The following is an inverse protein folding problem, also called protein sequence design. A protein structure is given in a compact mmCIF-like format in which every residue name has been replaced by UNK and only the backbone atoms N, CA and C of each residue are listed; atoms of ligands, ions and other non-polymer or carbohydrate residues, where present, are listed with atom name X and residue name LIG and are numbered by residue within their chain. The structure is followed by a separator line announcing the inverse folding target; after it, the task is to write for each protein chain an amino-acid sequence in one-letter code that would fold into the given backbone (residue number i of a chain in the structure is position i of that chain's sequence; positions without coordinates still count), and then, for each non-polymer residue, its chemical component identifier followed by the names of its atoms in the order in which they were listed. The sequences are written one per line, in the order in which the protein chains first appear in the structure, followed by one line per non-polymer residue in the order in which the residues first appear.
data_IF_588086756126
#
_entry.id   IF_588086756126
#
_cell.length_a   1.000
_cell.length_b   1.000
_cell.length_c   1.000
_cell.angle_alpha   90.00
_cell.angle_beta   90.00
_cell.angle_gamma   90.00
#
_symmetry.space_group_name_H-M   'P 1'
#
loop_
_entity.id
_entity.type
_entity.pdbx_description
1 polymer ?
#
# COMPACT_ATOMS: atom_id res chain seq x y z
N UNK A 1 -24.47 31.42 5.98
CA UNK A 1 -23.49 32.10 4.89
C UNK A 1 -22.57 30.68 4.24
N UNK A 2 -21.96 30.00 3.47
CA UNK A 2 -21.42 29.07 3.20
C UNK A 2 -19.92 29.24 3.32
N UNK A 3 -19.14 28.95 4.13
CA UNK A 3 -17.99 29.44 4.24
C UNK A 3 -17.00 29.15 2.89
N UNK A 4 -16.21 30.33 2.84
CA UNK A 4 -15.72 30.12 1.42
C UNK A 4 -14.00 29.24 1.10
N UNK A 5 -13.95 28.80 -0.16
CA UNK A 5 -12.92 27.56 -0.01
C UNK A 5 -11.57 28.49 0.00
N UNK A 6 -10.83 27.46 0.31
CA UNK A 6 -9.25 27.90 0.67
C UNK A 6 -8.66 28.08 -0.70
N UNK A 7 -9.15 27.05 -1.41
CA UNK A 7 -8.52 26.61 -2.98
C UNK A 7 -9.26 26.73 -3.79
N UNK A 8 -8.62 26.74 -4.95
CA UNK A 8 -9.37 26.88 -6.36
C UNK A 8 -10.06 25.45 -6.45
N UNK A 9 -11.13 25.93 -7.60
CA UNK A 9 -11.84 24.77 -7.79
C UNK A 9 -10.89 23.39 -8.26
N UNK A 10 -11.85 22.29 -7.88
CA UNK A 10 -10.88 20.87 -7.53
C UNK A 10 -10.33 20.36 -8.94
N UNK A 11 -11.00 20.73 -10.31
CA UNK A 11 -10.75 20.61 -11.50
C UNK A 11 -9.53 21.47 -11.91
N UNK A 12 -9.11 22.35 -11.18
CA UNK A 12 -7.90 22.54 -11.63
C UNK A 12 -6.64 22.15 -11.35
N UNK A 13 -6.93 21.78 -9.42
CA UNK A 13 -5.68 20.78 -9.18
C UNK A 13 -5.83 19.04 -9.84
N UNK A 14 -6.73 18.84 -10.24
CA UNK A 14 -6.84 17.77 -10.78
C UNK A 14 -5.96 17.55 -12.17
N UNK A 15 -6.03 18.44 -13.21
CA UNK A 15 -4.98 19.24 -14.25
C UNK A 15 -3.39 19.62 -13.93
N UNK A 16 -3.71 20.29 -12.69
CA UNK A 16 -2.12 20.54 -12.27
C UNK A 16 -1.56 19.29 -12.14
N UNK A 17 -1.95 18.11 -11.76
CA UNK A 17 -1.50 17.10 -10.73
C UNK A 17 -1.32 16.13 -12.24
N UNK A 18 -1.56 16.22 -13.53
CA UNK A 18 -1.24 15.57 -14.28
C UNK A 18 0.39 16.17 -15.10
N UNK A 19 -0.19 17.82 -15.01
CA UNK A 19 1.27 17.85 -15.28
C UNK A 19 2.94 18.18 -14.22
N UNK A 20 2.21 18.10 -12.97
CA UNK A 20 3.53 17.65 -12.18
C UNK A 20 4.17 16.52 -12.02
N UNK A 21 2.94 15.78 -12.26
CA UNK A 21 3.46 13.93 -12.45
C UNK A 21 3.89 13.81 -14.05
N UNK A 22 4.02 14.53 -14.89
CA UNK A 22 4.70 14.76 -16.46
C UNK A 22 6.08 15.06 -16.34
N UNK A 23 6.05 16.70 -15.66
CA UNK A 23 7.39 17.09 -15.05
C UNK A 23 8.54 16.24 -14.43
N UNK A 24 7.69 15.62 -13.14
CA UNK A 24 8.90 14.55 -12.52
C UNK A 24 8.70 12.86 -12.57
N UNK A 25 8.45 13.04 -14.52
CA UNK A 25 8.89 11.71 -15.13
C UNK A 25 7.33 10.55 -14.65
N UNK A 26 6.96 10.90 -14.21
CA UNK A 26 5.87 9.48 -13.63
C UNK A 26 5.35 9.47 -14.48
N UNK A 27 4.72 8.07 -15.65
CA UNK A 27 3.79 7.71 -16.15
C UNK A 27 2.48 7.09 -15.74
N UNK A 28 2.58 6.56 -14.57
CA UNK A 28 1.18 5.67 -13.63
C UNK A 28 1.32 6.46 -12.50
N UNK A 29 -0.16 7.17 -12.41
CA UNK A 29 -0.20 7.84 -11.01
C UNK A 29 -1.87 7.36 -11.06
N UNK A 30 -2.31 7.32 -9.85
CA UNK A 30 -3.58 7.27 -9.03
C UNK A 30 -3.95 8.42 -8.09
N UNK A 31 -5.07 8.35 -8.00
CA UNK A 31 -5.31 9.55 -6.79
C UNK A 31 -6.81 9.46 -6.92
N UNK A 32 -7.52 9.50 -4.98
CA UNK A 32 -8.29 10.12 -4.58
C UNK A 32 -8.88 11.35 -3.90
N UNK A 33 -9.44 11.82 -3.59
CA UNK A 33 -10.13 13.07 -2.87
C UNK A 33 -11.54 12.75 -2.54
N UNK A 34 -12.15 12.76 -1.55
CA UNK A 34 -13.49 12.87 -0.29
C UNK A 34 -13.24 13.78 0.03
N UNK A 35 -14.34 14.06 0.93
CA UNK A 35 -15.19 15.13 1.71
C UNK A 35 -14.04 15.45 3.01
N UNK A 36 -13.11 14.32 3.28
CA UNK A 36 -12.22 14.51 4.51
C UNK A 36 -10.39 14.29 3.68
N UNK A 37 -10.16 13.84 2.96
CA UNK A 37 -8.74 13.80 2.32
C UNK A 37 -8.67 13.54 1.30
N UNK A 38 -7.44 13.17 1.20
CA UNK A 38 -7.20 12.96 -0.39
C UNK A 38 -5.61 12.00 -0.12
N UNK A 39 -5.37 11.42 -1.38
CA UNK A 39 -4.20 10.42 -1.85
C UNK A 39 -4.07 10.67 -2.72
N UNK A 40 -2.71 10.52 -3.47
CA UNK A 40 -1.88 10.89 -5.08
C UNK A 40 -0.87 9.47 -5.03
N UNK A 41 -0.98 8.41 -5.61
CA UNK A 41 -0.10 7.56 -5.27
C UNK A 41 0.69 7.24 -7.02
N UNK A 42 1.90 6.86 -6.50
CA UNK A 42 2.82 6.45 -8.48
C UNK A 42 3.50 5.48 -8.06
N UNK A 43 3.93 5.12 -8.97
CA UNK A 43 5.41 4.43 -9.28
C UNK A 43 6.68 5.33 -9.84
N UNK A 44 7.39 5.13 -9.24
CA UNK A 44 9.14 5.98 -9.59
C UNK A 44 10.06 4.68 -9.93
N UNK A 45 10.74 4.33 -10.50
CA UNK A 45 12.25 3.63 -10.31
C UNK A 45 11.08 2.64 -9.41
N UNK A 46 10.55 1.69 -9.89
CA UNK A 46 9.93 0.12 -9.36
C UNK A 46 9.50 0.34 -7.99
N UNK A 47 9.53 1.84 -7.53
CA UNK A 47 8.63 2.13 -5.71
C UNK A 47 7.53 2.97 -5.97
N UNK A 48 6.94 2.38 -5.13
CA UNK A 48 5.34 2.83 -4.90
C UNK A 48 5.56 3.82 -3.74
N UNK A 49 5.21 4.96 -4.50
CA UNK A 49 4.98 6.52 -3.10
C UNK A 49 3.81 6.98 -3.22
N UNK A 50 3.15 7.12 -2.16
CA UNK A 50 1.96 7.53 -1.65
C UNK A 50 1.95 8.58 -0.75
N UNK A 51 1.42 10.17 -1.13
CA UNK A 51 1.26 11.48 -0.69
C UNK A 51 -0.22 11.15 0.11
N UNK A 52 -0.20 11.46 1.21
CA UNK A 52 -1.71 11.61 1.82
C UNK A 52 -1.83 12.57 2.61
N UNK A 53 -3.32 13.48 2.35
CA UNK A 53 -3.40 14.51 3.56
C UNK A 53 -5.12 14.13 3.94
N UNK A 54 -5.46 14.80 4.91
CA UNK A 54 -6.80 14.95 5.36
C UNK A 54 -6.76 16.39 6.52
N UNK A 55 -8.07 16.50 7.02
CA UNK A 55 -8.90 17.27 7.58
C UNK A 55 -8.24 16.86 9.14
N UNK A 56 -8.13 15.79 9.13
CA UNK A 56 -7.58 15.37 10.95
C UNK A 56 -6.45 15.44 10.63
N UNK A 57 -5.35 15.20 9.65
CA UNK A 57 -4.27 15.43 9.95
C UNK A 57 -3.43 17.06 10.34
N UNK A 58 -4.24 18.17 9.22
CA UNK A 58 -3.94 19.25 9.48
C UNK A 58 -4.29 19.73 10.56
N UNK A 59 -5.41 19.07 11.38
CA UNK A 59 -5.83 19.68 12.67
C UNK A 59 -5.23 19.33 13.89
N UNK A 60 -4.82 17.93 13.18
CA UNK A 60 -3.15 17.46 14.70
C UNK A 60 -2.31 18.67 14.54
N UNK A 61 -2.65 19.22 13.25
CA UNK A 61 -1.05 20.35 13.45
C UNK A 61 -1.24 21.47 13.61
N UNK A 62 -2.68 22.14 14.02
CA UNK A 62 -3.25 23.12 14.51
C UNK A 62 -3.25 24.12 13.18
N UNK A 63 -3.45 23.44 11.55
CA UNK A 63 -3.99 23.89 10.62
C UNK A 63 -5.44 23.11 10.39
N UNK A 64 -6.02 25.09 10.50
CA UNK A 64 -7.90 24.73 10.13
C UNK A 64 -8.13 24.35 8.48
N UNK A 65 -8.28 22.78 8.23
CA UNK A 65 -8.65 22.63 6.86
C UNK A 65 -9.89 22.31 6.98
N UNK A 66 -10.60 22.66 5.50
CA UNK A 66 -12.38 22.69 6.40
C UNK A 66 -12.91 21.68 5.16
N UNK A 67 -12.33 21.23 4.02
CA UNK A 67 -12.71 20.43 2.93
C UNK A 67 -11.24 19.29 2.69
N UNK A 68 -11.56 18.05 1.92
CA UNK A 68 -10.59 17.30 1.78
C UNK A 68 -10.19 17.66 0.26
N UNK A 69 -10.82 18.41 -0.53
CA UNK A 69 -10.59 18.70 -2.06
C UNK A 69 -9.39 20.08 -1.66
N UNK A 70 -9.26 21.00 -0.30
CA UNK A 70 -8.16 21.39 0.20
C UNK A 70 -6.88 20.87 0.56
N UNK A 71 -7.31 19.49 1.18
CA UNK A 71 -6.29 18.43 1.41
C UNK A 71 -5.57 18.25 -0.06
N UNK A 72 -6.66 17.81 -1.43
CA UNK A 72 -5.73 17.45 -2.45
C UNK A 72 -5.35 18.54 -3.06
N UNK A 73 -5.39 19.86 -2.64
CA UNK A 73 -5.16 20.83 -3.53
C UNK A 73 -3.19 20.91 -2.47
N UNK A 74 -3.29 20.76 -1.37
CA UNK A 74 -2.09 21.03 -0.91
C UNK A 74 -1.22 19.46 -1.20
N UNK A 75 -1.76 18.55 -1.64
CA UNK A 75 -1.21 17.82 -1.97
C UNK A 75 -0.38 18.01 -3.12
N UNK A 76 -1.06 18.61 -4.27
CA UNK A 76 -0.53 18.67 -5.80
C UNK A 76 0.35 20.04 -5.40
N UNK A 77 -0.09 20.94 -5.03
CA UNK A 77 1.19 21.99 -4.72
C UNK A 77 2.61 21.58 -4.08
N UNK A 78 2.31 20.45 -3.13
CA UNK A 78 3.64 20.42 -2.44
C UNK A 78 4.38 19.42 -3.59
N UNK A 79 3.73 18.13 -3.97
CA UNK A 79 4.42 17.73 -5.51
C UNK A 79 4.70 18.54 -6.40
N UNK A 80 4.11 19.34 -6.82
CA UNK A 80 4.46 20.85 -7.72
C UNK A 80 5.85 21.57 -7.33
N UNK A 81 6.05 21.90 -6.15
CA UNK A 81 7.87 22.15 -5.14
C UNK A 81 8.65 20.95 -5.33
N UNK A 82 8.35 19.82 -5.37
CA UNK A 82 9.12 19.10 -5.56
C UNK A 82 9.38 18.87 -6.66
N UNK A 83 9.02 19.03 -7.96
CA UNK A 83 8.90 18.80 -9.30
C UNK A 83 9.99 19.87 -9.29
N UNK A 84 9.98 21.45 -8.84
CA UNK A 84 10.75 22.62 -8.95
C UNK A 84 11.94 22.24 -8.65
N UNK A 85 12.10 21.64 -7.57
CA UNK A 85 13.53 21.48 -7.14
C UNK A 85 14.46 20.68 -7.77
N UNK A 86 13.74 19.85 -8.38
CA UNK A 86 14.35 18.75 -9.39
C UNK A 86 14.82 19.46 -10.59
N UNK A 87 14.01 20.33 -11.06
CA UNK A 87 13.83 21.07 -12.24
C UNK A 87 15.42 21.64 -11.79
N UNK A 88 15.61 22.76 -10.50
CA UNK A 88 16.61 23.33 -10.27
C UNK A 88 17.91 23.13 -10.16
N UNK A 89 18.19 21.61 -9.82
CA UNK A 89 19.05 20.80 -9.65
C UNK A 89 19.46 20.88 -8.52
N UNK A 90 18.66 21.34 -7.54
CA UNK A 90 19.06 21.14 -5.77
C UNK A 90 18.83 19.63 -5.78
N UNK A 91 17.99 18.50 -5.83
CA UNK A 91 18.27 17.22 -5.57
C UNK A 91 17.51 16.51 -6.92
N UNK A 92 17.96 14.97 -6.74
CA UNK A 92 17.47 14.59 -7.88
C UNK A 92 16.08 13.96 -7.13
N UNK A 93 14.96 13.50 -7.58
CA UNK A 93 13.92 12.98 -7.08
C UNK A 93 14.06 11.63 -6.60
N UNK A 94 14.97 11.17 -7.04
CA UNK A 94 15.68 9.60 -5.91
C UNK A 94 15.84 9.99 -4.57
N UNK A 95 16.40 11.06 -4.59
CA UNK A 95 16.86 11.40 -3.10
C UNK A 95 15.78 11.51 -2.02
N UNK A 96 14.71 12.19 -2.48
CA UNK A 96 13.90 12.89 -1.96
C UNK A 96 12.53 11.23 -1.67
N UNK A 97 12.33 10.54 -1.90
CA UNK A 97 11.70 9.75 -2.61
C UNK A 97 12.31 8.32 -1.90
N UNK A 98 13.49 8.19 -1.42
CA UNK A 98 14.04 7.06 -0.70
C UNK A 98 13.61 6.72 0.96
N UNK A 99 13.41 8.21 1.25
CA UNK A 99 13.02 8.52 2.61
C UNK A 99 11.34 8.24 2.72
N UNK A 100 10.38 8.58 1.61
CA UNK A 100 9.05 8.09 1.29
C UNK A 100 8.18 7.16 0.86
N UNK A 101 8.79 6.31 1.10
CA UNK A 101 8.69 4.98 0.45
C UNK A 101 7.52 4.54 1.00
N UNK A 102 6.12 4.30 0.68
CA UNK A 102 5.18 3.25 1.14
C UNK A 102 5.39 1.92 0.74
N UNK A 103 5.71 1.79 2.34
CA UNK A 103 5.57 0.15 1.68
C UNK A 103 4.24 -0.36 1.48
N UNK A 104 4.11 -1.63 0.41
CA UNK A 104 2.95 -2.28 0.33
C UNK A 104 1.96 -2.43 1.55
N UNK A 105 0.87 -2.55 1.82
CA UNK A 105 0.06 -2.78 2.89
C UNK A 105 1.08 -4.22 3.91
N UNK A 106 1.20 -4.53 4.64
CA UNK A 106 1.67 -5.76 4.81
C UNK A 106 0.62 -6.96 4.61
N UNK A 107 1.22 -7.65 3.61
CA UNK A 107 0.42 -8.70 3.20
C UNK A 107 -0.12 -9.96 4.32
N UNK A 108 -1.25 -9.70 4.89
CA UNK A 108 -2.15 -10.37 5.81
C UNK A 108 -2.03 -11.84 5.90
N UNK A 109 -0.92 -12.71 5.88
CA UNK A 109 -1.21 -14.33 6.10
C UNK A 109 -1.52 -15.08 6.76
N UNK A 110 -2.74 -15.75 6.36
CA UNK A 110 -3.95 -16.28 7.22
C UNK A 110 -2.52 -17.35 8.02
N UNK A 111 -3.48 -17.89 9.02
CA UNK A 111 -2.38 -18.40 10.54
C UNK A 111 -2.54 -19.61 10.07
N UNK A 112 -2.97 -20.28 9.12
CA UNK A 112 -2.93 -21.91 8.65
C UNK A 112 -1.87 -21.96 7.94
N UNK A 113 -1.64 -20.66 6.96
CA UNK A 113 -0.65 -20.70 5.59
C UNK A 113 1.11 -20.72 6.71
N UNK A 114 0.46 -19.68 7.40
CA UNK A 114 2.09 -19.30 8.84
C UNK A 114 2.21 -20.84 8.89
N UNK A 115 1.08 -21.73 9.40
CA UNK A 115 1.64 -22.60 10.49
C UNK A 115 2.20 -23.79 9.44
N UNK A 116 2.01 -23.72 8.04
CA UNK A 116 2.55 -24.63 7.46
C UNK A 116 4.09 -24.69 6.75
N UNK A 117 4.46 -23.10 7.69
CA UNK A 117 5.66 -22.42 7.29
C UNK A 117 5.98 -21.92 5.98
N UNK A 118 4.98 -20.92 5.54
CA UNK A 118 5.01 -20.05 4.86
C UNK A 118 5.22 -18.83 5.56
N UNK A 119 6.31 -17.85 4.57
CA UNK A 119 6.44 -16.32 5.17
C UNK A 119 5.87 -15.26 4.18
N UNK A 120 4.93 -16.05 2.87
CA UNK A 120 4.45 -15.58 1.94
C UNK A 120 3.20 -16.03 1.51
N UNK A 121 1.97 -15.56 1.03
CA UNK A 121 1.14 -16.71 0.23
C UNK A 121 1.72 -17.44 -0.68
N UNK A 122 1.53 -18.63 -0.62
CA UNK A 122 2.36 -19.37 -1.69
C UNK A 122 1.51 -19.04 -3.35
N UNK A 123 1.89 -20.10 -4.54
CA UNK A 123 1.92 -19.65 -5.52
C UNK A 123 0.11 -20.70 -5.60
N UNK A 124 -0.08 -21.48 -5.23
CA UNK A 124 -1.51 -22.12 -5.79
C UNK A 124 -1.33 -23.59 -4.71
N UNK A 125 -2.44 -24.46 -4.54
CA UNK A 125 -2.37 -25.52 -4.57
C UNK A 125 -0.85 -26.52 -4.30
N UNK A 126 -0.79 -26.57 -5.29
CA UNK A 126 0.47 -27.38 -5.69
C UNK A 126 1.45 -27.19 -4.20
N UNK A 127 2.53 -25.84 -4.10
CA UNK A 127 2.87 -25.67 -2.84
C UNK A 127 2.46 -26.03 -1.56
N UNK A 128 0.96 -25.76 -1.38
CA UNK A 128 0.55 -26.50 -0.18
C UNK A 128 0.47 -28.37 0.01
N UNK A 129 0.26 -29.11 -1.22
CA UNK A 129 0.56 -30.29 -1.26
C UNK A 129 2.08 -30.82 -1.72
N UNK A 130 3.05 -30.02 -1.57
CA UNK A 130 4.16 -30.49 -1.51
C UNK A 130 4.46 -30.16 -0.06
N UNK A 131 4.50 -28.89 0.75
CA UNK A 131 4.29 -28.67 2.12
C UNK A 131 3.99 -29.65 2.90
N UNK A 132 2.54 -30.07 2.60
CA UNK A 132 1.91 -30.80 3.60
C UNK A 132 3.09 -32.36 3.17
N UNK A 133 3.15 -32.59 2.00
CA UNK A 133 4.14 -33.93 2.05
C UNK A 133 5.47 -33.45 2.82
N UNK A 134 6.43 -32.95 2.91
CA UNK A 134 7.35 -32.51 3.47
C UNK A 134 7.11 -33.01 5.65
N UNK A 135 6.52 -32.13 5.38
CA UNK A 135 5.78 -31.89 7.32
C UNK A 135 5.09 -33.16 7.75
N UNK A 136 4.14 -33.81 6.77
CA UNK A 136 3.69 -35.31 7.30
C UNK A 136 4.69 -36.04 7.75
N UNK A 137 5.92 -35.79 6.49
CA UNK A 137 7.25 -36.87 6.96
C UNK A 137 7.93 -36.77 8.27
N UNK A 138 7.32 -35.73 9.27
CA UNK A 138 8.08 -35.46 10.60
C UNK A 138 7.27 -35.54 11.60
N UNK A 139 5.89 -35.22 10.97
CA UNK A 139 4.77 -35.03 12.34
C UNK A 139 3.69 -36.34 12.16
N UNK A 140 3.79 -36.94 11.44
CA UNK A 140 3.26 -38.30 11.35
C UNK A 140 3.06 -39.32 12.99
N UNK A 141 2.00 -39.86 13.61
CA UNK A 141 2.65 -40.22 14.53
C UNK A 141 3.46 -41.93 14.28
N UNK A 142 3.47 -42.62 13.10
CA UNK A 142 3.73 -43.25 13.03
C UNK A 142 5.62 -43.49 12.59
N UNK A 143 6.11 -42.16 12.65
CA UNK A 143 7.21 -41.77 12.68
C UNK A 143 8.17 -40.93 14.06
N UNK A 144 7.30 -40.64 15.16
CA UNK A 144 7.66 -39.93 16.15
C UNK A 144 7.15 -38.80 16.25
N UNK A 145 5.63 -38.31 15.38
CA UNK A 145 5.20 -37.09 15.71
C UNK A 145 3.60 -37.61 16.72
N UNK A 146 3.10 -36.72 16.83
CA UNK A 146 1.26 -36.45 17.40
C UNK A 146 0.67 -36.78 17.11
N UNK A 147 -0.57 -37.74 17.31
CA UNK A 147 -1.54 -37.87 16.50
C UNK A 147 -2.15 -36.49 16.68
N UNK A 148 -2.07 -35.53 17.46
CA UNK A 148 -2.69 -33.98 17.60
C UNK A 148 -2.02 -33.15 17.03
N UNK A 149 -0.49 -32.84 16.47
CA UNK A 149 -0.21 -32.78 15.73
C UNK A 149 -0.46 -32.68 14.26
N UNK A 150 -0.87 -33.99 13.90
CA UNK A 150 -0.98 -34.50 12.30
C UNK A 150 -2.66 -34.03 12.09
N UNK A 151 -3.21 -34.46 12.92
CA UNK A 151 -4.49 -33.51 12.93
C UNK A 151 -4.77 -32.11 12.26
N UNK A 152 -3.69 -31.08 13.26
CA UNK A 152 -4.38 -29.86 13.27
C UNK A 152 -3.29 -29.59 11.43
N UNK A 153 -2.11 -30.34 11.39
CA UNK A 153 -1.53 -29.99 9.65
C UNK A 153 -2.43 -30.66 8.73
N UNK A 154 -3.23 -31.03 9.16
CA UNK A 154 -4.25 -31.68 7.94
C UNK A 154 -5.58 -30.49 7.90
N UNK A 155 -6.02 -29.83 8.65
CA UNK A 155 -6.62 -29.24 8.97
C UNK A 155 -6.37 -27.63 8.57
N UNK A 156 -5.23 -27.60 8.80
CA UNK A 156 -4.64 -25.94 8.34
C UNK A 156 -4.24 -26.22 6.70
N UNK A 157 -3.85 -27.75 6.32
CA UNK A 157 -3.59 -27.94 4.87
C UNK A 157 -5.09 -27.84 3.63
N UNK A 158 -6.27 -28.40 4.85
CA UNK A 158 -7.58 -28.36 3.56
C UNK A 158 -7.19 -27.03 3.56
N UNK A 159 -7.58 -25.90 4.86
CA UNK A 159 -8.05 -24.21 4.77
C UNK A 159 -6.97 -23.59 3.80
N UNK A 160 -5.95 -24.20 3.59
CA UNK A 160 -5.06 -23.32 2.72
C UNK A 160 -5.03 -23.64 1.71
N UNK A 161 -5.67 -25.00 1.14
CA UNK A 161 -6.24 -25.57 -0.15
C UNK A 161 -7.36 -24.92 -0.46
N UNK A 162 -8.53 -24.69 0.31
CA UNK A 162 -9.92 -24.39 -0.17
C UNK A 162 -9.79 -23.08 -0.09
N UNK A 163 -7.97 -21.90 0.11
CA UNK A 163 -8.08 -20.21 0.06
C UNK A 163 -7.60 -20.14 -1.54
N UNK A 164 -7.06 -21.40 -1.98
CA UNK A 164 -6.83 -20.74 -3.61
C UNK A 164 -8.55 -21.37 -4.67
N UNK A 165 -9.47 -22.09 -4.15
CA UNK A 165 -10.29 -22.55 -4.94
C UNK A 165 -11.55 -21.06 -5.24
N UNK A 166 -11.11 -19.53 -4.89
CA UNK A 166 -12.07 -18.96 -4.96
C UNK A 166 -11.34 -17.89 -6.05
#
# INVERSE_FOLDING_TARGET
MGAKKQYGDSDSYERKLERVMERIGVKEFTYNFDRFGCWVEFRYQNELYRFEHSIDKAKAKGINLRYGSDAFAQVVLALEDLARMVERGIYELGTWVAGMKFLPPPVEIPNFIRFLGFEQIPNGQEDIKERFRQLAKTMHPDVGGTEEDFIKLKDASEKAMKYFER
#
